data_IF_748318129497
#
_entry.id   IF_748318129497
#
_cell.length_a   1.000
_cell.length_b   1.000
_cell.length_c   1.000
_cell.angle_alpha   90.00
_cell.angle_beta   90.00
_cell.angle_gamma   90.00
#
_symmetry.space_group_name_H-M   'P 1'
#
loop_
_entity.id
_entity.type
_entity.pdbx_description
1 polymer ?
#
# COMPACT_ATOMS: atom_id res chain seq x y z
N UNK A 1 30.10 -42.16 -21.08
CA UNK A 1 29.76 -41.90 -19.60
C UNK A 1 30.25 -40.28 -19.67
N UNK A 2 31.05 -39.25 -20.37
CA UNK A 2 31.31 -38.34 -19.70
C UNK A 2 29.98 -36.87 -19.85
N UNK A 3 29.85 -37.24 -21.28
CA UNK A 3 28.40 -36.35 -21.65
C UNK A 3 27.17 -35.45 -21.08
N UNK A 4 26.98 -36.74 -20.18
CA UNK A 4 25.83 -36.70 -19.21
C UNK A 4 26.18 -35.95 -17.63
N UNK A 5 27.69 -36.46 -17.71
CA UNK A 5 28.04 -35.52 -16.27
C UNK A 5 28.06 -33.78 -16.65
N UNK A 6 29.00 -33.47 -17.85
CA UNK A 6 29.01 -32.18 -18.26
C UNK A 6 27.87 -31.29 -18.15
N UNK A 7 26.58 -32.38 -18.88
CA UNK A 7 25.37 -31.30 -18.94
C UNK A 7 24.63 -31.41 -17.05
N UNK A 8 24.78 -31.98 -16.55
CA UNK A 8 24.85 -31.97 -14.99
C UNK A 8 25.15 -30.57 -14.66
N UNK A 9 26.48 -30.35 -14.54
CA UNK A 9 27.45 -29.54 -14.30
C UNK A 9 26.57 -28.23 -14.78
N UNK A 10 26.65 -28.16 -16.52
CA UNK A 10 25.88 -26.98 -17.23
C UNK A 10 24.83 -26.24 -16.44
N UNK A 11 23.76 -27.47 -15.58
CA UNK A 11 22.66 -27.56 -15.68
C UNK A 11 22.84 -26.53 -14.39
N UNK A 12 23.87 -26.90 -12.93
CA UNK A 12 23.69 -26.49 -12.32
C UNK A 12 24.50 -25.37 -11.84
N UNK A 13 25.87 -24.91 -12.53
CA UNK A 13 25.93 -23.57 -12.97
C UNK A 13 24.90 -22.65 -13.70
N UNK A 14 24.03 -22.82 -14.11
CA UNK A 14 23.20 -22.42 -14.76
C UNK A 14 22.01 -21.40 -13.85
N UNK A 15 21.77 -22.96 -13.07
CA UNK A 15 20.82 -22.46 -11.66
C UNK A 15 21.26 -21.56 -10.87
N UNK A 16 22.51 -21.46 -10.48
CA UNK A 16 23.26 -21.00 -9.89
C UNK A 16 23.71 -19.35 -10.29
N UNK A 17 23.93 -18.91 -11.42
CA UNK A 17 24.07 -17.66 -12.12
C UNK A 17 22.38 -17.43 -12.15
N UNK A 18 21.28 -18.01 -12.23
CA UNK A 18 20.03 -17.26 -12.36
C UNK A 18 19.82 -17.04 -10.80
N UNK A 19 19.93 -18.04 -9.99
CA UNK A 19 20.14 -17.42 -8.41
C UNK A 19 21.15 -16.21 -7.79
N UNK A 20 21.94 -16.06 -8.32
CA UNK A 20 23.03 -14.88 -7.83
C UNK A 20 22.35 -13.48 -9.01
N UNK A 21 21.93 -13.46 -10.23
CA UNK A 21 21.10 -12.86 -10.73
C UNK A 21 19.87 -12.09 -9.76
N UNK A 22 18.64 -12.77 -9.79
CA UNK A 22 18.28 -12.79 -9.20
C UNK A 22 17.98 -12.23 -7.65
N UNK A 23 19.63 -12.21 -6.78
CA UNK A 23 19.53 -11.59 -5.45
C UNK A 23 19.93 -10.23 -5.79
N UNK A 24 20.54 -9.68 -6.85
CA UNK A 24 20.93 -8.45 -7.32
C UNK A 24 19.92 -7.54 -7.83
N UNK A 25 18.79 -8.15 -8.36
CA UNK A 25 17.16 -7.31 -9.20
C UNK A 25 16.63 -7.10 -7.83
N UNK A 26 16.99 -6.74 -6.52
CA UNK A 26 16.19 -6.53 -5.48
C UNK A 26 16.63 -5.03 -6.24
N UNK A 27 15.18 -3.69 -5.89
CA UNK A 27 15.28 -2.21 -5.95
C UNK A 27 15.97 -2.10 -4.63
N UNK A 28 17.11 -1.32 -4.90
CA UNK A 28 17.72 -0.25 -3.56
C UNK A 28 16.62 0.73 -2.84
N UNK A 29 16.36 0.12 -1.38
CA UNK A 29 15.70 0.12 -0.45
C UNK A 29 15.69 1.75 0.05
N UNK A 30 17.06 2.24 -0.85
CA UNK A 30 16.66 4.04 -0.67
C UNK A 30 16.28 4.47 -1.83
N UNK A 31 16.45 3.73 -2.97
CA UNK A 31 15.85 4.91 -3.95
C UNK A 31 13.85 4.17 -4.06
N UNK A 32 14.13 3.18 -3.66
CA UNK A 32 12.23 2.74 -3.04
C UNK A 32 11.30 3.88 -2.31
N UNK A 33 12.24 4.03 -1.04
CA UNK A 33 12.21 5.37 -0.05
C UNK A 33 11.93 6.73 -0.64
N UNK A 34 12.80 7.01 -1.36
CA UNK A 34 12.24 8.44 -1.83
C UNK A 34 11.68 8.45 -2.99
N UNK A 35 11.05 7.60 -3.80
CA UNK A 35 10.26 7.51 -4.59
C UNK A 35 8.56 7.03 -3.88
N UNK A 36 8.84 7.01 -2.69
CA UNK A 36 7.48 7.12 -1.10
C UNK A 36 6.93 8.17 -1.10
N UNK A 37 8.28 8.78 -0.99
CA UNK A 37 8.19 10.21 -0.09
C UNK A 37 7.86 11.12 -1.50
N UNK A 38 8.46 10.88 -2.25
CA UNK A 38 8.09 11.67 -3.62
C UNK A 38 6.53 11.70 -4.03
N UNK A 39 5.93 10.75 -4.19
CA UNK A 39 5.23 10.51 -3.95
C UNK A 39 3.67 10.74 -3.00
N UNK A 40 4.25 10.66 -1.92
CA UNK A 40 3.65 11.32 -0.37
C UNK A 40 3.26 12.81 -0.39
N UNK A 41 4.36 13.32 -0.99
CA UNK A 41 4.83 14.78 -1.29
C UNK A 41 3.76 15.25 -2.01
N UNK A 42 3.43 14.47 -3.04
CA UNK A 42 2.57 15.05 -4.36
C UNK A 42 1.46 14.75 -4.34
N UNK A 43 0.69 13.75 -3.30
CA UNK A 43 -0.38 13.69 -3.19
C UNK A 43 -1.10 14.55 -2.72
N UNK A 44 -2.80 15.07 -3.02
CA UNK A 44 -3.74 16.27 -2.38
C UNK A 44 -3.33 16.34 -0.91
N UNK A 45 -3.11 17.48 -0.56
CA UNK A 45 -2.63 17.72 0.85
C UNK A 45 -1.05 17.33 1.47
N UNK A 46 -0.01 17.00 0.52
CA UNK A 46 0.92 15.93 1.36
C UNK A 46 2.15 16.86 2.00
N UNK A 47 1.72 18.51 1.44
CA UNK A 47 2.96 19.08 2.04
C UNK A 47 2.43 20.27 3.19
N UNK A 48 1.47 19.63 3.57
CA UNK A 48 0.55 20.43 4.71
C UNK A 48 1.11 19.80 6.02
N UNK A 49 1.74 20.65 6.76
CA UNK A 49 1.89 20.74 7.80
C UNK A 49 0.93 20.65 9.55
N UNK A 50 1.10 18.72 9.70
CA UNK A 50 0.17 18.58 10.82
C UNK A 50 0.59 19.60 12.12
N UNK A 51 -0.28 19.79 12.95
CA UNK A 51 0.13 19.61 14.43
C UNK A 51 0.03 18.38 15.25
N UNK A 52 0.86 18.11 16.29
CA UNK A 52 0.63 17.30 17.34
C UNK A 52 -0.51 16.20 17.43
N UNK A 53 -1.45 17.48 17.54
CA UNK A 53 -3.16 17.13 17.73
C UNK A 53 -3.65 15.92 16.77
N UNK A 54 -3.50 16.49 15.42
CA UNK A 54 -3.86 16.78 14.39
C UNK A 54 -3.05 15.06 13.66
N UNK A 55 -1.73 14.90 13.88
CA UNK A 55 -1.15 13.88 13.62
C UNK A 55 -1.17 12.47 14.77
N UNK A 56 -2.28 12.51 15.50
CA UNK A 56 -2.50 11.56 16.61
C UNK A 56 -4.12 11.53 15.92
N UNK A 57 -4.66 12.13 15.77
CA UNK A 57 -5.84 12.35 15.02
C UNK A 57 -5.99 11.56 13.54
N UNK A 58 -4.92 11.51 13.09
CA UNK A 58 -4.84 11.17 11.25
C UNK A 58 -4.03 9.48 12.05
N UNK A 59 -2.97 9.46 12.57
CA UNK A 59 -3.49 7.63 13.39
C UNK A 59 -4.35 7.27 13.37
N UNK A 60 -4.81 8.07 14.26
CA UNK A 60 -5.69 6.53 14.63
C UNK A 60 -7.48 6.55 13.71
N UNK A 61 -7.43 7.85 12.38
CA UNK A 61 -8.20 7.80 11.17
C UNK A 61 -7.73 6.77 10.47
N UNK A 62 -5.89 6.84 10.16
CA UNK A 62 -5.51 5.58 9.29
C UNK A 62 -6.08 4.36 9.39
N UNK A 63 -5.56 4.15 11.03
CA UNK A 63 -6.23 2.57 11.45
C UNK A 63 -7.47 2.36 11.17
N UNK A 64 -8.52 2.91 11.55
CA UNK A 64 -10.52 2.93 11.46
C UNK A 64 -10.11 2.86 9.77
N UNK A 65 -9.51 3.50 8.89
CA UNK A 65 -9.52 3.36 7.65
C UNK A 65 -9.24 1.55 6.78
N UNK A 66 -7.64 1.16 7.59
CA UNK A 66 -7.44 0.52 7.21
C UNK A 66 -8.02 -1.06 7.76
N UNK A 67 -8.62 -1.15 8.86
CA UNK A 67 -9.51 -2.09 9.43
C UNK A 67 -10.57 -2.08 8.91
N UNK A 68 -11.40 -0.88 7.68
CA UNK A 68 -13.25 -0.99 7.05
C UNK A 68 -12.22 -1.53 6.18
N UNK A 69 -11.09 -0.79 5.23
CA UNK A 69 -10.18 -1.36 3.53
C UNK A 69 -10.12 -2.94 3.76
N UNK A 70 -10.32 -3.83 4.86
CA UNK A 70 -9.41 -4.79 5.38
C UNK A 70 -10.58 -5.98 5.17
N UNK A 71 -11.98 -5.25 4.91
CA UNK A 71 -13.11 -6.16 5.47
C UNK A 71 -13.51 -6.54 4.23
N UNK A 72 -14.32 -7.83 3.74
CA UNK A 72 -14.43 -8.37 2.86
C UNK A 72 -15.46 -7.41 2.32
N UNK A 73 -16.39 -6.77 2.52
CA UNK A 73 -17.00 -5.83 1.84
C UNK A 73 -16.21 -4.40 1.66
N UNK A 74 -16.34 -4.11 0.01
CA UNK A 74 -15.89 -3.04 -0.26
C UNK A 74 -17.01 -2.11 -0.55
N UNK A 75 -17.63 -1.04 -0.17
CA UNK A 75 -18.78 -0.19 0.03
C UNK A 75 -18.76 0.56 -1.39
N UNK A 76 -17.18 1.42 -1.83
CA UNK A 76 -16.83 2.07 -2.94
C UNK A 76 -16.70 1.44 -4.19
N UNK A 77 -16.71 -0.18 -4.05
CA UNK A 77 -16.80 -0.89 -5.43
C UNK A 77 -18.35 -1.36 -5.44
N UNK A 78 -18.88 -1.39 -4.81
CA UNK A 78 -20.30 -1.52 -5.08
C UNK A 78 -21.12 -0.41 -5.37
N UNK A 79 -22.26 -1.09 -6.58
CA UNK A 79 -23.01 0.34 -6.70
C UNK A 79 -23.91 0.49 -5.36
N UNK A 80 -24.13 2.61 -5.11
CA UNK A 80 -24.15 3.34 -3.73
C UNK A 80 -25.37 2.47 -3.49
N UNK A 81 -26.60 2.87 -4.41
CA UNK A 81 -27.83 2.33 -3.81
C UNK A 81 -27.70 1.34 -2.64
N UNK A 82 -27.04 0.21 -2.75
CA UNK A 82 -26.79 -1.04 -2.16
C UNK A 82 -25.56 -0.73 -1.16
N UNK A 83 -24.86 0.37 -1.10
CA UNK A 83 -23.23 0.25 -0.54
C UNK A 83 -24.29 1.48 0.79
N UNK A 84 -25.06 2.00 0.62
CA UNK A 84 -25.63 3.42 1.47
C UNK A 84 -25.96 3.23 2.86
N UNK A 85 -26.47 1.61 3.17
CA UNK A 85 -27.31 0.76 4.32
C UNK A 85 -25.94 0.94 5.16
N UNK A 86 -25.10 0.31 4.50
CA UNK A 86 -23.40 -0.37 5.02
C UNK A 86 -22.63 0.99 4.99
N UNK A 87 -22.55 2.11 4.89
CA UNK A 87 -22.21 3.25 4.68
C UNK A 87 -22.64 4.24 5.98
N UNK A 88 -24.02 4.19 5.97
CA UNK A 88 -24.78 4.81 7.22
C UNK A 88 -23.95 4.23 8.69
N UNK A 89 -23.67 2.95 8.73
CA UNK A 89 -23.07 2.20 9.91
C UNK A 89 -21.67 2.14 9.69
N UNK A 90 -20.74 2.66 9.35
CA UNK A 90 -19.37 2.70 8.95
C UNK A 90 -19.09 3.93 10.31
N UNK A 91 -18.21 3.92 11.28
CA UNK A 91 -17.78 4.08 12.23
C UNK A 91 -17.15 5.73 11.58
N UNK A 92 -16.18 5.43 10.57
CA UNK A 92 -15.48 6.24 9.59
C UNK A 92 -16.38 7.47 8.92
N UNK A 93 -17.61 6.90 8.40
CA UNK A 93 -18.40 7.72 7.95
C UNK A 93 -19.32 9.45 8.84
N UNK A 94 -19.60 8.19 10.02
CA UNK A 94 -20.01 8.79 11.13
C UNK A 94 -19.00 10.41 11.47
N UNK A 95 -17.54 9.81 11.54
CA UNK A 95 -16.55 10.95 11.63
C UNK A 95 -16.84 11.99 10.98
N UNK A 96 -16.55 11.71 9.37
CA UNK A 96 -16.69 12.64 8.19
C UNK A 96 -17.56 13.18 8.29
N UNK A 97 -18.60 12.99 8.88
CA UNK A 97 -20.27 13.99 9.15
C UNK A 97 -19.92 14.76 10.08
N UNK A 98 -19.07 14.88 10.99
CA UNK A 98 -18.49 15.30 11.67
C UNK A 98 -17.57 16.99 11.66
N UNK A 99 -16.82 16.17 10.63
CA UNK A 99 -15.96 17.30 10.14
C UNK A 99 -15.97 18.37 9.12
N UNK A 100 -15.47 19.46 9.69
CA UNK A 100 -15.97 20.52 8.94
C UNK A 100 -15.69 20.85 7.33
N UNK A 101 -16.59 20.17 6.75
CA UNK A 101 -16.29 20.43 5.04
C UNK A 101 -16.02 21.55 4.69
N UNK A 102 -15.18 22.23 4.38
CA UNK A 102 -15.42 23.74 3.54
C UNK A 102 -16.44 23.42 2.76
N UNK A 103 -17.21 24.30 2.84
CA UNK A 103 -18.18 24.94 1.36
C UNK A 103 -16.85 25.26 0.48
N UNK A 104 -16.49 24.30 -0.48
CA UNK A 104 -15.93 24.69 -2.31
C UNK A 104 -16.76 26.34 -2.63
#
# INVERSE_FOLDING_TARGET
MEVSLNRRHAVVVCLLLCCLASGLSSPDPRHREALIQLEVSMQTGGQVVLTDAEKRLDALLFKMKQEEVSRADFPPAMHFFRARDVIRTSPIFKLLQKMPKAFC
#
